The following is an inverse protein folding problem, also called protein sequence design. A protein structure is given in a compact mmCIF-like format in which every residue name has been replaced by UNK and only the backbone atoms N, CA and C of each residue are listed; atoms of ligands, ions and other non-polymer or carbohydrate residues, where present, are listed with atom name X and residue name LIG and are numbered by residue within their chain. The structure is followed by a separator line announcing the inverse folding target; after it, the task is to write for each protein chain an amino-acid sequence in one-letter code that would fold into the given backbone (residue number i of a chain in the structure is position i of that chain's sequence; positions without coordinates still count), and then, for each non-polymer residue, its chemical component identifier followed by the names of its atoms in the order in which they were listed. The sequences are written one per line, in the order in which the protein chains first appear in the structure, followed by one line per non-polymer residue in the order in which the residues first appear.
data_IF_673198234637
#
_entry.id   IF_673198234637
#
_cell.length_a   1.000
_cell.length_b   1.000
_cell.length_c   1.000
_cell.angle_alpha   90.00
_cell.angle_beta   90.00
_cell.angle_gamma   90.00
#
_symmetry.space_group_name_H-M   'P 1'
#
loop_
_entity.id
_entity.type
_entity.pdbx_description
1 polymer ?
#
# COMPACT_ATOMS: atom_id res chain seq x y z
N UNK A 1 -59.52 4.30 -23.25
CA UNK A 1 -58.68 4.54 -22.75
C UNK A 1 -57.66 3.88 -22.69
N UNK A 2 -56.11 4.19 -22.39
CA UNK A 2 -55.42 3.64 -21.26
C UNK A 2 -54.66 2.54 -22.29
N UNK A 3 -53.96 2.91 -23.31
CA UNK A 3 -52.89 1.90 -23.83
C UNK A 3 -51.53 3.38 -24.58
N UNK A 4 -51.90 4.32 -24.57
CA UNK A 4 -50.95 5.30 -25.26
C UNK A 4 -50.09 6.11 -24.10
N UNK A 5 -50.25 6.16 -22.88
CA UNK A 5 -50.16 6.78 -21.84
C UNK A 5 -49.23 6.23 -21.43
N UNK A 6 -48.93 4.97 -21.58
CA UNK A 6 -47.45 3.82 -20.61
C UNK A 6 -46.35 3.68 -21.68
N UNK A 7 -46.11 4.43 -22.74
CA UNK A 7 -45.25 4.11 -23.16
C UNK A 7 -44.00 5.27 -23.32
N UNK A 8 -45.00 6.50 -22.97
CA UNK A 8 -44.60 8.19 -22.86
C UNK A 8 -43.82 8.16 -21.64
N UNK A 9 -43.80 7.13 -20.68
CA UNK A 9 -43.78 7.43 -19.04
C UNK A 9 -42.64 6.83 -18.70
N UNK A 10 -42.10 5.53 -19.99
CA UNK A 10 -40.99 4.45 -19.86
C UNK A 10 -39.95 5.25 -20.55
N UNK A 11 -39.86 5.90 -21.87
CA UNK A 11 -39.17 6.70 -22.39
C UNK A 11 -38.49 7.75 -21.71
N UNK A 12 -38.73 9.26 -20.30
CA UNK A 12 -38.60 10.01 -19.76
C UNK A 12 -38.01 9.08 -18.57
N UNK A 13 -37.89 8.23 -17.91
CA UNK A 13 -36.85 7.37 -16.89
C UNK A 13 -35.97 7.12 -17.55
N UNK A 14 -35.34 7.22 -18.94
CA UNK A 14 -34.19 6.71 -19.27
C UNK A 14 -33.51 7.80 -19.86
N UNK A 15 -33.69 9.23 -19.62
CA UNK A 15 -32.86 10.20 -19.88
C UNK A 15 -32.46 10.78 -18.63
N UNK A 16 -32.95 10.75 -17.57
CA UNK A 16 -32.60 11.24 -16.04
C UNK A 16 -31.29 10.80 -15.34
N UNK A 17 -30.84 9.54 -16.51
CA UNK A 17 -29.11 9.65 -15.83
C UNK A 17 -28.39 10.17 -17.04
N UNK A 18 -28.44 11.58 -16.20
CA UNK A 18 -27.11 12.48 -16.35
C UNK A 18 -26.33 11.67 -15.41
N UNK A 19 -25.95 10.79 -15.73
CA UNK A 19 -24.52 10.49 -15.73
C UNK A 19 -23.53 12.12 -15.38
N UNK A 20 -23.58 12.54 -14.09
CA UNK A 20 -22.85 13.59 -13.83
C UNK A 20 -21.53 12.61 -14.59
N UNK A 21 -20.75 13.52 -15.22
CA UNK A 21 -19.58 13.62 -15.79
C UNK A 21 -19.03 14.61 -14.82
N UNK A 22 -19.07 14.93 -13.79
CA UNK A 22 -18.48 16.05 -13.35
C UNK A 22 -16.82 15.63 -13.44
N UNK A 23 -16.68 16.35 -14.19
CA UNK A 23 -14.97 16.08 -15.00
C UNK A 23 -14.10 16.28 -13.41
N UNK A 24 -14.84 15.19 -12.44
CA UNK A 24 -13.82 14.52 -11.02
C UNK A 24 -12.01 14.37 -11.73
N UNK A 25 -11.42 14.49 -12.83
CA UNK A 25 -10.18 14.01 -13.13
C UNK A 25 -9.48 15.42 -12.55
N UNK A 26 -10.30 16.55 -12.11
CA UNK A 26 -9.12 17.40 -10.92
C UNK A 26 -10.09 16.93 -9.51
N UNK A 27 -9.64 16.35 -9.14
CA UNK A 27 -9.70 16.20 -7.27
C UNK A 27 -8.16 17.10 -7.31
N UNK A 28 -8.35 17.75 -7.10
CA UNK A 28 -7.49 19.25 -6.31
C UNK A 28 -7.55 18.97 -5.16
N UNK A 29 -6.88 18.65 -3.80
CA UNK A 29 -6.29 19.72 -3.14
C UNK A 29 -5.51 20.38 -3.23
N UNK A 30 -6.04 21.70 -2.67
CA UNK A 30 -5.26 22.84 -2.81
C UNK A 30 -4.52 23.14 -1.72
N UNK A 31 -3.43 24.19 -1.97
CA UNK A 31 -2.50 24.68 -1.60
C UNK A 31 -3.26 25.54 -0.63
N UNK A 32 -3.75 26.42 0.16
CA UNK A 32 -4.40 27.58 0.33
C UNK A 32 -3.60 27.93 1.39
N UNK A 33 -3.60 29.82 1.31
CA UNK A 33 -2.88 30.71 2.09
C UNK A 33 -3.86 31.69 2.53
N UNK A 34 -3.49 32.26 4.07
CA UNK A 34 -4.36 33.55 3.99
C UNK A 34 -4.02 34.83 3.97
N UNK A 35 -4.40 35.64 3.24
CA UNK A 35 -3.84 37.24 2.66
C UNK A 35 -5.07 38.20 3.41
N UNK A 36 -4.45 38.53 4.49
CA UNK A 36 -4.71 39.23 5.34
C UNK A 36 -4.48 40.75 5.39
N UNK A 37 -5.25 41.85 5.24
CA UNK A 37 -5.07 43.32 5.82
C UNK A 37 -3.68 43.76 6.72
N UNK A 38 -2.69 44.06 5.85
CA UNK A 38 -1.56 45.02 6.70
C UNK A 38 -0.34 43.54 7.15
N UNK A 39 -0.60 42.72 6.44
CA UNK A 39 -0.24 41.33 7.26
C UNK A 39 0.86 40.62 5.94
N UNK A 40 1.97 39.88 5.60
CA UNK A 40 2.61 39.03 5.06
C UNK A 40 1.56 38.18 4.91
N UNK A 41 1.15 37.36 3.64
CA UNK A 41 0.10 36.44 3.34
C UNK A 41 0.72 35.14 3.98
N UNK A 42 0.00 33.62 4.96
CA UNK A 42 0.87 32.90 5.41
C UNK A 42 -0.43 31.70 4.99
N UNK A 43 0.49 30.70 4.72
CA UNK A 43 0.05 29.50 4.15
C UNK A 43 -0.97 28.39 5.51
N UNK A 44 -2.11 27.91 4.75
CA UNK A 44 -2.95 27.72 6.09
C UNK A 44 -2.28 26.44 6.54
N UNK A 45 -1.99 26.01 6.56
CA UNK A 45 -1.05 24.87 7.11
C UNK A 45 -0.24 25.35 8.04
N UNK A 46 0.24 26.47 7.98
CA UNK A 46 1.42 26.81 8.97
C UNK A 46 0.58 28.01 9.90
N UNK A 47 -0.59 28.49 9.40
CA UNK A 47 -1.20 29.17 10.45
C UNK A 47 -2.39 28.39 11.31
N UNK A 48 -2.16 27.02 10.79
CA UNK A 48 -2.89 26.27 11.62
C UNK A 48 -2.38 25.11 12.55
N UNK A 49 -0.91 25.20 12.90
CA UNK A 49 0.06 25.22 13.57
C UNK A 49 -0.44 25.63 15.27
N UNK A 50 -0.84 27.24 15.00
CA UNK A 50 -0.68 28.08 15.93
C UNK A 50 -2.19 27.75 16.42
N UNK A 51 -3.39 27.84 15.93
CA UNK A 51 -4.63 27.37 16.01
C UNK A 51 -4.88 25.96 16.58
N UNK A 52 -4.34 25.04 16.25
CA UNK A 52 -4.90 23.79 16.60
C UNK A 52 -3.81 23.16 17.49
N UNK A 53 -2.96 24.56 17.96
CA UNK A 53 -2.06 24.35 19.15
C UNK A 53 -1.03 22.92 18.69
N UNK A 54 -0.52 22.92 17.30
CA UNK A 54 0.33 21.97 17.13
C UNK A 54 1.83 22.23 17.20
N UNK A 55 2.18 23.14 17.99
CA UNK A 55 3.49 23.63 18.46
C UNK A 55 3.54 25.00 18.05
N UNK A 56 5.34 25.26 18.06
CA UNK A 56 5.87 26.35 17.17
C UNK A 56 6.77 26.03 15.84
N UNK A 57 6.01 26.69 14.79
CA UNK A 57 6.64 26.81 13.44
C UNK A 57 7.99 27.14 13.55
N UNK A 58 8.70 25.94 13.11
CA UNK A 58 10.61 26.08 12.89
C UNK A 58 10.51 25.96 11.47
N UNK A 59 10.80 27.21 10.44
CA UNK A 59 11.34 27.23 8.97
C UNK A 59 12.55 26.40 9.22
N UNK A 60 13.26 26.51 7.72
CA UNK A 60 14.24 25.48 7.22
C UNK A 60 15.10 27.24 6.90
N UNK A 61 16.87 26.44 6.88
CA UNK A 61 17.40 27.54 6.96
C UNK A 61 17.77 27.35 5.54
N UNK A 62 17.40 26.52 4.65
CA UNK A 62 17.83 26.33 3.24
C UNK A 62 17.45 27.88 2.35
N UNK A 63 17.78 28.25 1.72
CA UNK A 63 17.53 29.18 0.70
C UNK A 63 16.25 29.71 -0.51
N UNK A 64 16.23 28.33 -1.06
CA UNK A 64 14.99 28.44 -1.70
C UNK A 64 13.75 27.39 -1.64
N UNK A 65 12.54 27.79 -1.92
CA UNK A 65 11.55 26.83 -1.53
C UNK A 65 11.47 25.06 -1.65
N UNK A 66 11.97 25.09 -3.06
CA UNK A 66 12.39 23.61 -2.72
C UNK A 66 13.65 23.01 -1.80
N UNK A 67 14.24 23.74 -1.72
CA UNK A 67 15.32 22.88 -1.15
C UNK A 67 15.50 23.10 0.64
N UNK A 68 14.24 24.25 0.77
CA UNK A 68 13.22 24.38 2.29
C UNK A 68 13.01 23.04 2.18
N UNK A 69 11.72 22.44 1.44
CA UNK A 69 10.75 22.01 1.24
C UNK A 69 11.18 20.21 1.46
N UNK A 70 12.71 19.93 1.14
CA UNK A 70 13.29 18.92 1.00
C UNK A 70 14.25 18.67 2.29
N UNK A 71 14.52 19.56 3.06
CA UNK A 71 15.15 19.62 4.54
C UNK A 71 13.72 19.83 5.59
N UNK A 72 13.00 20.61 5.16
CA UNK A 72 11.45 19.62 5.83
C UNK A 72 11.55 18.50 6.06
N UNK A 73 10.93 17.70 4.86
CA UNK A 73 11.11 16.40 4.39
C UNK A 73 11.74 15.62 5.41
N UNK A 74 13.42 15.96 5.48
CA UNK A 74 14.43 15.57 6.15
C UNK A 74 13.96 15.15 7.68
N UNK A 75 12.96 15.79 8.44
CA UNK A 75 12.41 15.50 9.41
C UNK A 75 12.04 14.36 9.49
N UNK A 76 11.44 13.52 8.97
CA UNK A 76 10.83 12.45 9.05
C UNK A 76 11.91 10.87 8.92
N UNK A 77 13.09 11.67 8.73
CA UNK A 77 14.54 10.52 8.51
C UNK A 77 14.37 9.33 9.80
N UNK A 78 14.15 9.69 10.95
CA UNK A 78 14.24 9.09 12.05
C UNK A 78 13.32 7.58 12.22
N UNK A 79 12.18 8.43 12.09
CA UNK A 79 10.92 7.72 12.53
C UNK A 79 10.29 7.16 10.85
N UNK A 80 10.43 7.46 9.82
CA UNK A 80 9.65 7.30 8.44
C UNK A 80 11.09 7.79 7.33
N UNK A 81 12.00 7.08 7.18
CA UNK A 81 12.94 7.15 5.96
C UNK A 81 12.42 7.10 4.95
N UNK A 82 11.38 6.27 4.58
CA UNK A 82 10.62 5.88 3.28
C UNK A 82 9.50 6.92 2.94
N UNK A 83 9.09 7.79 3.55
CA UNK A 83 8.33 8.67 3.13
C UNK A 83 8.91 10.05 3.05
N UNK A 84 9.49 10.38 4.01
CA UNK A 84 10.84 11.22 3.69
C UNK A 84 11.60 11.27 2.44
N UNK A 85 12.44 10.02 1.89
CA UNK A 85 12.51 10.01 0.74
C UNK A 85 11.59 10.27 -0.72
N UNK A 86 10.31 9.65 -0.37
CA UNK A 86 8.92 10.23 -1.59
C UNK A 86 9.00 11.62 -1.46
N UNK A 87 8.68 12.24 -0.32
CA UNK A 87 8.60 13.85 -0.28
C UNK A 87 9.32 14.40 -0.54
N UNK A 88 10.85 14.10 -0.49
CA UNK A 88 12.13 14.35 -0.95
C UNK A 88 12.09 14.92 -2.76
N UNK A 89 11.94 13.43 -3.21
CA UNK A 89 11.82 13.33 -4.50
C UNK A 89 10.56 14.57 -5.43
N UNK A 90 9.47 13.97 -4.60
CA UNK A 90 8.24 14.94 -5.06
C UNK A 90 8.83 16.19 -5.14
N UNK A 91 8.88 16.97 -3.77
CA UNK A 91 9.25 18.54 -3.56
C UNK A 91 10.50 18.72 -5.11
N UNK A 92 11.45 17.72 -5.20
CA UNK A 92 12.11 18.30 -6.36
C UNK A 92 11.92 18.27 -7.60
N UNK A 93 11.03 17.36 -7.74
CA UNK A 93 10.31 17.57 -9.27
C UNK A 93 9.60 18.61 -9.20
N UNK A 94 8.43 19.31 -8.63
CA UNK A 94 7.71 20.06 -8.36
C UNK A 94 7.66 21.03 -9.17
N UNK A 95 8.51 21.82 -9.39
CA UNK A 95 9.00 22.51 -10.80
C UNK A 95 8.96 22.54 -11.66
N UNK A 96 9.14 21.45 -12.23
CA UNK A 96 9.22 20.77 -13.67
C UNK A 96 7.74 20.14 -13.50
N UNK A 97 7.24 19.86 -12.58
CA UNK A 97 5.87 19.27 -12.74
C UNK A 97 4.56 20.39 -12.54
N UNK A 98 4.77 21.80 -12.55
CA UNK A 98 3.93 22.71 -12.13
C UNK A 98 3.72 24.10 -13.30
N UNK A 99 3.10 24.13 -13.37
CA UNK A 99 2.19 25.15 -14.50
C UNK A 99 1.78 26.20 -13.74
N UNK A 100 2.49 27.03 -13.93
CA UNK A 100 2.15 28.79 -13.65
C UNK A 100 1.42 29.34 -14.48
N UNK A 101 -0.04 29.72 -13.68
CA UNK A 101 -0.94 30.88 -14.73
C UNK A 101 -1.07 32.18 -14.27
N UNK A 102 -1.15 33.03 -15.33
CA UNK A 102 -1.54 34.38 -14.77
C UNK A 102 -3.09 34.54 -15.16
N UNK A 103 -3.52 36.03 -14.21
CA UNK A 103 -4.78 36.05 -14.80
C UNK A 103 -5.87 35.07 -15.03
N UNK A 104 -5.28 33.95 -14.54
CA UNK A 104 -6.35 32.71 -14.46
C UNK A 104 -7.12 32.88 -12.76
N UNK A 105 -8.50 32.95 -12.79
CA UNK A 105 -9.28 32.67 -11.07
C UNK A 105 -9.26 30.76 -10.97
N UNK A 106 -8.16 30.58 -10.23
CA UNK A 106 -8.26 29.02 -9.27
C UNK A 106 -9.81 29.11 -9.39
N UNK A 107 -10.34 28.07 -9.63
CA UNK A 107 -11.79 28.08 -8.77
C UNK A 107 -11.74 27.21 -7.79
N UNK A 108 -11.60 27.53 -6.40
CA UNK A 108 -11.48 26.72 -5.28
C UNK A 108 -12.22 25.53 -5.51
N UNK A 109 -11.25 24.39 -4.50
CA UNK A 109 -11.75 22.69 -4.49
C UNK A 109 -12.87 23.07 -3.32
N UNK A 110 -13.61 21.70 -3.51
CA UNK A 110 -14.59 21.83 -2.14
C UNK A 110 -13.93 20.69 -1.16
N UNK A 111 -12.58 20.59 -0.97
CA UNK A 111 -12.22 19.60 -0.14
C UNK A 111 -11.58 20.32 1.03
N UNK A 112 -11.16 21.66 1.28
CA UNK A 112 -10.94 22.49 1.98
C UNK A 112 -11.04 21.53 3.81
N UNK A 113 -12.41 20.95 3.67
CA UNK A 113 -13.10 20.37 5.51
C UNK A 113 -13.66 21.88 6.13
N UNK A 114 -12.81 21.60 7.46
CA UNK A 114 -13.54 22.38 8.49
C UNK A 114 -12.14 23.61 8.69
N UNK A 115 -12.55 25.22 8.13
CA UNK A 115 -11.56 26.17 8.51
C UNK A 115 -12.20 27.43 8.90
N UNK A 116 -11.29 27.88 9.91
CA UNK A 116 -11.60 29.39 10.56
C UNK A 116 -10.51 30.22 9.81
N UNK A 117 -11.26 31.22 9.50
CA UNK A 117 -10.51 32.02 8.89
C UNK A 117 -11.03 33.60 9.91
N UNK A 118 -10.18 34.67 9.64
CA UNK A 118 -10.04 35.66 10.68
C UNK A 118 -10.74 36.37 9.66
N UNK A 119 -11.41 37.66 10.40
CA UNK A 119 -12.65 38.84 9.35
C UNK A 119 -11.80 39.70 8.49
N UNK A 120 -10.10 39.61 8.66
CA UNK A 120 -9.99 40.24 7.78
C UNK A 120 -8.79 40.27 6.54
N UNK A 121 -9.14 38.38 6.74
CA UNK A 121 -8.59 38.12 5.67
C UNK A 121 -9.18 37.28 4.63
N UNK A 122 -8.62 36.84 3.82
CA UNK A 122 -9.41 36.49 2.50
C UNK A 122 -8.19 34.77 2.61
N UNK A 123 -9.16 33.70 2.41
CA UNK A 123 -8.84 32.77 2.08
C UNK A 123 -8.73 32.15 0.71
N UNK A 124 -7.37 32.17 0.04
CA UNK A 124 -7.09 32.13 -1.42
C UNK A 124 -6.51 30.30 -1.80
N UNK A 125 -7.00 29.77 -2.73
CA UNK A 125 -6.58 28.81 -3.47
C UNK A 125 -4.85 29.21 -4.22
N UNK A 126 -3.71 29.25 -3.77
CA UNK A 126 -2.65 29.49 -4.80
C UNK A 126 -2.05 28.21 -5.75
N UNK A 127 -2.36 26.78 -5.13
CA UNK A 127 -1.83 25.60 -6.24
C UNK A 127 -2.88 24.36 -5.76
N UNK A 128 -3.35 23.96 -6.74
CA UNK A 128 -3.80 22.37 -6.66
C UNK A 128 -3.61 21.39 -7.64
N UNK A 129 -3.30 20.26 -7.48
CA UNK A 129 -2.59 19.14 -7.74
C UNK A 129 -4.07 18.12 -9.02
N UNK A 130 -3.83 17.84 -10.15
CA UNK A 130 -4.46 17.22 -10.90
C UNK A 130 -3.63 15.58 -11.36
N UNK A 131 -4.12 14.73 -11.85
CA UNK A 131 -3.57 13.59 -12.45
C UNK A 131 -3.28 13.70 -14.03
N UNK A 132 -1.72 13.38 -14.40
CA UNK A 132 -1.34 14.11 -15.61
C UNK A 132 -1.91 13.43 -16.62
N UNK A 133 -2.44 14.27 -17.84
CA UNK A 133 -3.12 13.39 -19.17
C UNK A 133 -2.08 13.46 -20.50
N UNK A 134 -2.82 12.78 -21.27
CA UNK A 134 -2.03 12.95 -22.89
C UNK A 134 -2.43 14.61 -23.01
N UNK A 135 -3.59 14.77 -22.84
CA UNK A 135 -3.67 16.54 -22.98
C UNK A 135 -2.53 17.66 -22.16
N UNK A 136 -2.59 17.04 -20.89
CA UNK A 136 -2.15 17.87 -19.52
C UNK A 136 -0.91 17.27 -19.04
N UNK A 137 0.35 17.76 -19.02
CA UNK A 137 1.31 17.00 -18.47
C UNK A 137 1.59 17.66 -17.56
N UNK A 138 1.33 19.12 -16.72
CA UNK A 138 1.35 19.51 -15.74
C UNK A 138 0.47 19.02 -14.52
N UNK A 139 1.50 18.44 -13.59
CA UNK A 139 0.69 17.79 -11.94
C UNK A 139 -0.30 19.01 -11.18
N UNK A 140 1.05 19.82 -11.32
CA UNK A 140 0.72 21.28 -10.31
C UNK A 140 -0.04 22.41 -11.32
N UNK A 141 -0.95 22.92 -10.80
CA UNK A 141 -1.26 24.66 -11.19
C UNK A 141 -0.89 25.47 -10.21
N UNK A 142 -0.47 26.67 -10.26
CA UNK A 142 -0.39 27.31 -9.65
C UNK A 142 -0.40 29.19 -10.06
N UNK A 143 -0.99 29.46 -9.67
CA UNK A 143 -1.20 30.51 -9.51
C UNK A 143 -0.13 31.94 -9.30
N UNK A 144 0.22 32.06 -10.52
CA UNK A 144 1.45 32.84 -10.51
C UNK A 144 1.29 34.54 -9.33
N UNK A 145 -0.01 34.89 -9.84
CA UNK A 145 0.13 36.17 -8.73
C UNK A 145 0.16 36.00 -7.23
N UNK A 146 -0.84 34.89 -6.92
CA UNK A 146 -0.19 34.46 -5.71
C UNK A 146 0.72 34.41 -4.65
N UNK A 147 1.11 33.28 -5.83
CA UNK A 147 2.47 32.71 -5.42
C UNK A 147 3.63 33.56 -5.06
N UNK A 148 3.94 34.50 -5.81
CA UNK A 148 4.50 35.45 -5.70
C UNK A 148 4.68 36.02 -4.32
N UNK A 149 3.37 36.38 -3.93
CA UNK A 149 3.30 36.98 -2.43
C UNK A 149 3.98 36.01 -1.53
N UNK A 150 4.14 35.39 -1.69
CA UNK A 150 4.21 34.47 -0.78
C UNK A 150 6.24 34.45 -0.63
N UNK A 151 6.69 34.09 0.57
CA UNK A 151 8.25 34.17 0.56
C UNK A 151 8.20 32.78 0.81
N UNK A 152 9.60 32.42 0.85
CA UNK A 152 10.23 31.15 0.37
C UNK A 152 9.87 30.36 1.43
N UNK A 153 9.33 30.42 2.31
CA UNK A 153 9.09 29.46 3.59
C UNK A 153 7.88 29.06 3.37
N UNK A 154 6.48 29.78 3.21
CA UNK A 154 5.33 29.70 2.72
C UNK A 154 5.60 28.73 0.94
N UNK A 155 6.08 29.18 0.21
CA UNK A 155 5.55 28.46 -0.68
C UNK A 155 6.48 26.98 -0.37
N UNK A 156 7.75 26.84 0.25
CA UNK A 156 7.95 25.05 1.36
C UNK A 156 7.09 24.74 1.35
N UNK A 157 5.78 25.46 2.16
CA UNK A 157 5.34 24.68 2.86
C UNK A 157 3.80 24.25 2.29
N UNK A 158 3.43 25.30 0.82
CA UNK A 158 2.21 24.54 -0.01
C UNK A 158 3.44 23.38 -0.82
N UNK A 159 4.99 23.70 -1.41
CA UNK A 159 5.28 22.67 -2.27
C UNK A 159 5.44 20.78 -1.11
N UNK A 160 5.24 20.82 0.11
CA UNK A 160 5.35 20.03 0.89
C UNK A 160 3.75 19.43 0.96
N UNK A 161 2.94 20.07 1.01
CA UNK A 161 1.51 20.14 0.99
C UNK A 161 1.39 19.21 -0.22
N UNK A 162 1.58 19.00 -1.12
CA UNK A 162 1.70 18.80 -2.40
C UNK A 162 2.13 17.37 -2.78
N UNK A 163 3.21 17.30 -1.94
CA UNK A 163 3.82 16.20 -1.47
C UNK A 163 3.51 14.95 -1.08
N UNK A 164 2.34 15.32 -0.08
CA UNK A 164 2.18 14.74 1.03
C UNK A 164 0.69 14.57 0.52
N UNK A 165 0.02 15.42 -0.10
CA UNK A 165 -1.28 15.07 -0.93
C UNK A 165 -1.12 14.28 -1.51
N UNK A 166 -0.52 14.05 -3.05
CA UNK A 166 -0.12 13.08 -3.14
C UNK A 166 0.00 11.33 -3.41
N UNK A 167 0.49 11.26 -1.94
CA UNK A 167 0.51 10.69 -1.07
C UNK A 167 -0.70 9.85 -1.02
N UNK A 168 -1.89 10.85 0.06
CA UNK A 168 -3.39 10.80 -0.05
C UNK A 168 -4.09 10.53 -0.75
N UNK A 169 -4.01 11.08 -2.46
CA UNK A 169 -4.83 10.37 -3.46
C UNK A 169 -4.49 9.72 -4.39
N UNK A 170 -3.53 9.08 -3.99
CA UNK A 170 -3.08 7.61 -4.83
C UNK A 170 -3.10 6.15 -3.63
N UNK A 171 -3.81 6.76 -2.58
CA UNK A 171 -4.22 5.85 -1.31
C UNK A 171 -5.21 5.44 -1.55
N UNK A 172 -5.81 4.07 -1.03
CA UNK A 172 -6.67 3.35 -1.12
C UNK A 172 -8.31 4.43 -0.41
N UNK A 173 -7.78 5.02 0.78
CA UNK A 173 -8.27 5.88 1.79
C UNK A 173 -9.73 6.57 0.58
N UNK A 174 -9.50 7.43 -0.86
CA UNK A 174 -10.11 8.21 -1.03
C UNK A 174 -10.68 9.09 -0.44
N UNK A 175 -9.81 9.61 0.30
CA UNK A 175 -10.30 11.03 1.56
C UNK A 175 -10.16 12.07 0.46
N UNK A 176 -11.37 12.62 0.76
CA UNK A 176 -11.81 13.69 0.36
C UNK A 176 -11.43 15.11 0.81
N UNK A 177 -10.93 15.53 1.88
CA UNK A 177 -10.87 16.58 2.87
C UNK A 177 -9.18 16.55 2.92
N UNK A 178 -8.72 17.89 2.36
CA UNK A 178 -7.76 18.33 2.45
C UNK A 178 -6.67 18.59 4.27
N UNK A 179 -7.80 18.76 5.21
CA UNK A 179 -7.80 19.08 6.71
C UNK A 179 -6.62 17.92 7.20
N UNK A 180 -6.03 16.55 7.00
CA UNK A 180 -5.20 15.90 7.27
C UNK A 180 -4.11 15.95 6.91
N UNK A 181 -3.67 16.24 5.47
CA UNK A 181 -2.67 17.02 4.81
C UNK A 181 -2.24 18.03 5.98
N UNK A 182 -2.91 18.96 5.80
CA UNK A 182 -2.68 20.50 6.33
C UNK A 182 -2.06 20.42 7.99
N UNK A 183 -2.52 19.49 8.82
CA UNK A 183 -2.09 19.14 10.09
C UNK A 183 -1.34 18.09 9.96
N UNK A 184 -0.38 17.19 9.03
CA UNK A 184 0.54 16.10 8.89
C UNK A 184 1.43 17.31 8.55
N UNK A 185 1.57 18.20 8.04
CA UNK A 185 2.88 19.11 7.01
C UNK A 185 2.74 20.03 8.31
N UNK A 186 1.67 20.58 8.99
CA UNK A 186 1.60 21.17 10.39
C UNK A 186 2.78 20.74 11.34
N UNK A 187 2.54 19.68 11.54
CA UNK A 187 3.32 18.59 12.53
C UNK A 187 4.77 18.62 12.07
N UNK A 188 5.34 18.51 10.64
CA UNK A 188 6.65 18.51 10.05
C UNK A 188 6.81 19.55 10.23
N UNK A 189 6.37 20.99 10.02
CA UNK A 189 7.00 22.03 9.92
C UNK A 189 7.25 22.95 11.89
N UNK A 190 6.46 22.00 13.12
CA UNK A 190 6.88 22.19 14.29
C UNK A 190 7.73 21.57 14.76
N UNK A 191 8.54 20.39 13.80
CA UNK A 191 9.60 19.44 14.31
C UNK A 191 9.04 18.71 15.27
N UNK A 192 8.03 18.91 15.92
CA UNK A 192 7.43 17.69 16.59
C UNK A 192 7.84 16.49 16.39
N UNK A 193 7.40 15.82 14.56
CA UNK A 193 7.80 14.04 14.45
C UNK A 193 8.95 13.46 15.03
N UNK A 194 10.00 14.85 15.17
CA UNK A 194 11.30 14.14 15.19
C UNK A 194 11.64 13.18 17.09
N UNK A 195 10.52 13.89 17.80
CA UNK A 195 10.58 13.29 19.12
C UNK A 195 9.38 12.17 19.51
N UNK A 196 8.66 11.96 18.05
CA UNK A 196 7.43 10.87 18.44
C UNK A 196 8.32 9.42 18.68
N UNK A 197 7.94 8.62 19.40
CA UNK A 197 8.27 6.98 19.08
C UNK A 197 7.83 6.72 18.45
N UNK A 198 7.95 5.71 17.33
CA UNK A 198 7.49 4.85 16.55
C UNK A 198 6.30 4.96 16.36
N UNK A 199 5.78 4.30 17.46
CA UNK A 199 4.61 4.01 18.01
C UNK A 199 3.26 4.54 18.22
N UNK A 200 4.00 6.08 18.49
CA UNK A 200 2.72 7.31 18.51
C UNK A 200 2.84 7.87 17.48
N UNK A 201 4.49 7.78 16.33
CA UNK A 201 3.87 8.23 14.84
C UNK A 201 3.10 7.84 13.96
N UNK A 202 2.97 5.92 14.58
CA UNK A 202 2.26 5.43 13.81
C UNK A 202 0.74 5.38 14.03
N UNK A 203 0.40 5.59 15.15
CA UNK A 203 -0.68 6.06 15.79
C UNK A 203 -1.39 7.61 15.19
N UNK A 204 -0.33 8.41 14.96
CA UNK A 204 -0.43 9.57 14.33
C UNK A 204 -0.97 9.31 12.83
N UNK A 205 -0.64 8.67 12.17
CA UNK A 205 -0.37 8.24 10.63
C UNK A 205 -1.72 7.44 10.56
N UNK A 206 -2.37 6.72 11.38
CA UNK A 206 -3.51 6.22 11.34
C UNK A 206 -4.82 7.20 11.67
N UNK A 207 -4.61 8.26 12.75
CA UNK A 207 -5.18 8.92 13.01
C UNK A 207 -5.87 10.10 11.72
N UNK A 208 -4.65 10.33 10.81
CA UNK A 208 -4.47 10.97 9.77
C UNK A 208 -5.17 10.66 8.76
N UNK A 209 -5.28 9.20 8.77
CA UNK A 209 -5.75 8.33 7.90
C UNK A 209 -4.77 7.99 6.42
N UNK A 210 -3.51 8.17 6.53
CA UNK A 210 -2.02 7.90 6.08
C UNK A 210 -2.28 6.38 5.88
N UNK A 211 -2.45 6.12 4.75
CA UNK A 211 -2.72 4.51 4.40
C UNK A 211 -1.42 3.29 4.76
N UNK A 212 -0.17 3.80 4.43
CA UNK A 212 1.07 2.94 4.87
C UNK A 212 1.98 3.11 5.18
N UNK A 213 2.62 2.46 6.15
CA UNK A 213 4.16 2.53 6.38
C UNK A 213 5.23 1.81 5.69
N UNK A 214 6.43 1.92 5.88
CA UNK A 214 7.44 0.87 5.44
C UNK A 214 8.45 0.36 6.27
N UNK A 215 8.64 -0.52 6.79
CA UNK A 215 9.09 -1.15 7.59
C UNK A 215 10.61 -2.57 6.60
N UNK A 216 11.69 -1.76 6.59
CA UNK A 216 12.78 -2.54 5.75
C UNK A 216 12.23 -2.92 4.33
N UNK A 217 11.50 -2.43 3.99
CA UNK A 217 11.12 -2.41 2.18
C UNK A 217 9.69 -3.16 2.31
N UNK A 218 9.74 -3.62 3.56
CA UNK A 218 7.55 -4.33 3.19
C UNK A 218 6.49 -2.98 3.65
N UNK A 219 5.75 -3.00 2.57
CA UNK A 219 4.97 -1.95 2.86
C UNK A 219 3.53 -2.25 4.03
N UNK A 220 3.33 -1.65 4.92
CA UNK A 220 2.10 -2.09 5.79
C UNK A 220 1.20 -1.55 5.52
N UNK A 221 0.17 -1.99 5.70
CA UNK A 221 -1.38 -1.02 5.96
C UNK A 221 -1.70 -0.53 7.26
N UNK A 222 -1.95 1.23 7.14
CA UNK A 222 -2.24 1.42 8.03
C UNK A 222 -3.93 1.52 8.71
N UNK A 223 -4.63 1.10 7.77
CA UNK A 223 -6.07 1.69 7.46
C UNK A 223 -6.35 1.73 6.05
N UNK A 224 -8.04 1.85 5.86
CA UNK A 224 -8.85 1.76 5.13
C UNK A 224 -10.19 2.24 5.07
N UNK A 225 -10.58 2.90 3.39
CA UNK A 225 -11.59 2.97 3.70
C UNK A 225 -12.91 2.14 3.51
N UNK A 226 -14.10 2.20 4.29
CA UNK A 226 -14.79 0.90 3.49
C UNK A 226 -15.78 1.28 2.37
N UNK A 227 -16.52 0.48 1.85
CA UNK A 227 -17.27 0.59 0.68
C UNK A 227 -18.32 1.95 1.43
N UNK A 228 -18.61 1.96 2.05
CA UNK A 228 -19.71 3.13 2.85
C UNK A 228 -18.98 4.60 3.58
N UNK A 229 -17.58 4.60 2.87
CA UNK A 229 -16.98 5.94 3.55
C UNK A 229 -16.22 6.09 4.57
N UNK A 230 -16.42 4.77 5.59
CA UNK A 230 -15.66 4.89 6.92
C UNK A 230 -14.16 4.47 6.87
N UNK A 231 -13.15 4.90 7.46
CA UNK A 231 -12.18 4.89 7.99
C UNK A 231 -11.97 3.97 8.95
N UNK A 232 -11.09 2.71 8.56
CA UNK A 232 -10.66 1.41 9.25
C UNK A 232 -9.56 1.07 9.55
N UNK A 233 -9.28 1.48 10.84
CA UNK A 233 -7.66 1.01 11.15
C UNK A 233 -7.31 -0.20 11.12
N UNK A 234 -6.06 -0.68 10.21
CA UNK A 234 -5.51 -1.83 10.35
C UNK A 234 -4.68 -2.28 11.52
N UNK A 235 -4.86 -3.52 12.11
CA UNK A 235 -4.08 -3.84 13.39
C UNK A 235 -2.60 -3.98 13.32
N UNK A 236 -1.86 -3.21 14.09
CA UNK A 236 -0.57 -3.13 14.32
C UNK A 236 -0.22 -3.63 15.92
N UNK A 237 0.73 -4.54 15.83
CA UNK A 237 1.00 -5.21 16.87
C UNK A 237 2.49 -4.40 17.36
N UNK A 238 2.73 -3.58 18.15
CA UNK A 238 3.87 -3.50 18.68
C UNK A 238 4.75 -3.20 20.11
N UNK A 239 5.90 -3.62 20.01
CA UNK A 239 6.49 -3.98 21.41
C UNK A 239 6.71 -2.92 22.03
N UNK A 240 7.42 -2.86 23.20
CA UNK A 240 7.65 -1.73 24.60
C UNK A 240 8.37 -0.64 23.59
N UNK A 241 9.57 -1.74 22.98
CA UNK A 241 10.39 -0.59 22.41
C UNK A 241 10.39 -0.20 21.08
N UNK A 242 9.59 0.05 20.58
CA UNK A 242 8.61 0.55 19.23
C UNK A 242 8.74 -0.28 17.70
N UNK A 243 9.37 -1.54 18.32
CA UNK A 243 9.49 -2.61 17.33
C UNK A 243 7.65 -3.06 16.97
N UNK A 244 7.71 -3.18 15.40
CA UNK A 244 6.73 -3.67 14.52
C UNK A 244 7.26 -5.45 14.82
N UNK A 245 6.12 -5.99 15.48
CA UNK A 245 5.95 -7.52 15.90
C UNK A 245 5.34 -8.22 14.72
N UNK A 246 4.00 -7.58 13.95
CA UNK A 246 3.28 -8.08 12.91
C UNK A 246 2.11 -6.68 12.44
N UNK A 247 1.44 -6.74 11.49
CA UNK A 247 1.13 -6.34 10.92
C UNK A 247 -0.17 -6.62 9.80
N UNK A 248 -0.44 -5.90 8.79
CA UNK A 248 -1.46 -6.00 7.91
C UNK A 248 -0.75 -5.23 6.55
N UNK A 249 -0.60 -6.25 5.35
CA UNK A 249 0.23 -5.68 4.18
C UNK A 249 -0.93 -5.03 3.48
N UNK A 250 -0.15 -4.00 3.11
CA UNK A 250 -0.91 -2.89 1.54
C UNK A 250 -0.54 -3.28 0.63
N UNK A 251 -1.62 -3.05 -0.18
CA UNK A 251 -1.68 -3.43 -1.39
C UNK A 251 -0.31 -2.40 -2.25
N UNK A 252 -0.56 -2.90 -3.55
CA UNK A 252 0.27 -2.25 -4.74
C UNK A 252 1.65 -2.09 -3.96
N UNK A 253 2.55 -3.29 -3.88
CA UNK A 253 3.75 -3.61 -3.33
C UNK A 253 4.37 -4.53 -4.25
N UNK A 254 5.71 -4.31 -4.67
CA UNK A 254 6.45 -5.86 -4.73
C UNK A 254 7.69 -5.89 -3.88
N UNK A 255 8.05 -7.24 -3.68
CA UNK A 255 9.07 -7.17 -2.75
C UNK A 255 9.75 -8.55 -2.60
N UNK A 256 10.94 -9.00 -2.30
CA UNK A 256 11.58 -10.32 -2.23
C UNK A 256 12.02 -10.50 -0.98
N UNK A 257 11.93 -11.81 -0.41
CA UNK A 257 12.55 -12.33 0.72
C UNK A 257 13.10 -13.55 0.73
N UNK A 258 13.93 -13.69 0.65
CA UNK A 258 14.24 -15.57 1.04
C UNK A 258 14.15 -16.26 -0.02
N UNK A 259 14.01 -15.76 -1.63
CA UNK A 259 14.80 -15.99 -2.67
C UNK A 259 12.52 -16.51 -2.97
N UNK A 260 11.88 -15.95 -2.10
CA UNK A 260 10.24 -16.04 -2.42
C UNK A 260 10.26 -14.35 -2.83
N UNK A 261 9.52 -13.94 -3.72
CA UNK A 261 8.99 -13.00 -4.77
C UNK A 261 7.34 -12.72 -4.94
N UNK A 262 6.85 -11.64 -4.20
CA UNK A 262 5.51 -11.18 -4.11
C UNK A 262 5.54 -9.84 -4.87
N UNK A 263 4.09 -10.25 -5.70
CA UNK A 263 3.88 -8.99 -6.66
C UNK A 263 2.71 -8.52 -6.94
N UNK A 264 2.08 -7.21 -6.43
CA UNK A 264 0.39 -6.77 -6.01
C UNK A 264 0.60 -5.54 -6.42
N UNK A 265 -0.04 -5.54 -7.85
CA UNK A 265 -0.15 -4.06 -8.72
C UNK A 265 -1.51 -3.75 -9.11
N UNK A 266 -2.25 -2.62 -8.56
CA UNK A 266 -3.56 -1.87 -8.74
C UNK A 266 -4.50 -2.89 -8.18
N UNK A 267 -4.31 -3.73 -6.98
CA UNK A 267 -5.37 -4.39 -6.37
C UNK A 267 -6.20 -2.78 -5.35
N UNK A 268 -7.44 -3.39 -4.96
CA UNK A 268 -8.71 -2.71 -4.72
C UNK A 268 -8.64 -2.75 -2.81
N UNK A 269 -8.26 -4.21 -2.80
CA UNK A 269 -7.56 -4.87 -1.76
C UNK A 269 -7.17 -4.31 -0.43
N UNK A 270 -8.15 -3.60 0.73
CA UNK A 270 -7.16 -2.76 1.36
C UNK A 270 -6.34 -4.09 2.37
N UNK A 271 -6.58 -4.90 2.71
CA UNK A 271 -5.55 -5.93 3.64
C UNK A 271 -5.46 -6.64 2.27
N UNK A 272 -4.05 -7.77 2.31
CA UNK A 272 -3.41 -8.30 1.33
C UNK A 272 -3.30 -9.53 2.28
N UNK A 273 -3.37 -9.40 3.62
CA UNK A 273 -2.81 -9.91 4.51
C UNK A 273 -2.21 -9.92 5.76
N UNK A 274 -1.31 -10.73 6.66
CA UNK A 274 -0.72 -10.90 7.59
C UNK A 274 0.58 -10.92 7.74
N UNK A 275 1.76 -10.05 8.11
CA UNK A 275 3.11 -10.11 8.63
C UNK A 275 3.19 -10.03 9.81
N UNK A 276 4.01 -11.00 10.15
CA UNK A 276 5.09 -11.50 11.35
C UNK A 276 6.40 -10.65 11.72
N UNK A 277 7.00 -10.28 12.19
CA UNK A 277 7.84 -9.50 11.85
C UNK A 277 9.25 -10.17 13.46
N UNK A 278 10.44 -10.48 13.57
CA UNK A 278 11.18 -10.88 14.38
C UNK A 278 12.75 -9.93 13.86
N UNK A 279 13.03 -9.03 15.03
CA UNK A 279 14.26 -7.58 14.83
C UNK A 279 14.24 -6.89 13.30
N UNK A 280 12.49 -7.27 12.99
CA UNK A 280 12.58 -6.15 11.40
C UNK A 280 12.40 -6.93 10.39
N UNK A 281 12.37 -8.89 10.30
CA UNK A 281 12.94 -9.39 9.72
C UNK A 281 11.24 -10.26 9.55
N UNK A 282 10.88 -10.32 8.29
CA UNK A 282 9.30 -11.02 8.11
C UNK A 282 9.98 -12.79 8.92
N UNK A 283 8.68 -13.24 9.43
CA UNK A 283 9.46 -14.26 10.17
C UNK A 283 7.86 -15.20 9.72
N UNK A 284 7.19 -14.53 9.40
CA UNK A 284 5.56 -15.06 8.88
C UNK A 284 5.30 -14.22 7.99
N UNK A 285 4.62 -14.67 6.89
CA UNK A 285 3.87 -14.28 5.94
C UNK A 285 2.33 -15.03 5.61
N UNK A 286 1.28 -14.55 5.84
CA UNK A 286 0.36 -15.16 5.51
C UNK A 286 -0.79 -14.12 4.67
N UNK A 287 -1.00 -14.54 4.05
CA UNK A 287 -2.05 -14.04 2.00
C UNK A 287 -3.31 -14.53 2.05
N UNK A 288 -4.14 -13.55 2.24
CA UNK A 288 -5.58 -14.00 2.32
C UNK A 288 -5.86 -14.58 0.74
N UNK A 289 -6.27 -15.81 0.61
CA UNK A 289 -6.04 -16.16 -0.84
C UNK A 289 -7.26 -16.13 -1.40
N UNK A 290 -7.83 -15.40 -1.45
CA UNK A 290 -9.40 -14.44 -2.04
C UNK A 290 -8.35 -13.62 -2.46
N UNK A 291 -7.82 -12.44 -2.96
CA UNK A 291 -7.29 -11.64 -3.03
C UNK A 291 -7.04 -12.15 -4.58
N UNK A 292 -6.35 -13.23 -4.74
CA UNK A 292 -5.57 -14.01 -5.71
C UNK A 292 -6.86 -14.28 -6.76
N UNK A 293 -7.73 -14.61 -6.70
CA UNK A 293 -8.91 -14.80 -7.63
C UNK A 293 -9.24 -13.24 -8.15
N UNK A 294 -8.30 -11.76 -7.63
CA UNK A 294 -9.35 -10.59 -8.60
C UNK A 294 -7.70 -10.58 -9.41
N UNK A 295 -7.47 -11.16 -9.92
CA UNK A 295 -6.26 -11.30 -10.96
C UNK A 295 -5.07 -9.82 -10.74
N UNK A 296 -5.09 -9.08 -10.00
CA UNK A 296 -4.46 -7.61 -9.81
C UNK A 296 -3.28 -8.47 -9.18
N UNK A 297 -3.29 -9.19 -8.04
CA UNK A 297 -1.95 -9.47 -7.43
C UNK A 297 -1.94 -11.11 -7.56
N UNK A 298 -0.87 -11.32 -7.71
CA UNK A 298 -0.19 -13.12 -7.32
C UNK A 298 -0.08 -13.45 -5.98
N UNK A 299 -0.22 -14.58 -6.03
CA UNK A 299 0.31 -15.19 -4.22
C UNK A 299 1.74 -15.17 -4.71
N UNK A 300 2.65 -15.13 -3.42
CA UNK A 300 3.72 -15.06 -3.14
C UNK A 300 4.41 -16.46 -3.83
N UNK A 301 5.22 -16.66 -4.41
CA UNK A 301 5.96 -17.65 -5.22
C UNK A 301 6.85 -17.55 -5.06
N UNK A 302 7.79 -18.92 -5.19
CA UNK A 302 9.42 -19.43 -4.57
C UNK A 302 9.26 -20.37 -6.32
N UNK A 303 10.83 -20.11 -6.58
CA UNK A 303 10.72 -20.92 -7.82
C UNK A 303 12.34 -22.08 -7.54
N UNK A 304 12.29 -23.14 -7.27
CA UNK A 304 12.66 -24.10 -6.97
C UNK A 304 13.77 -24.58 -7.20
N UNK A 305 14.93 -23.97 -6.92
CA UNK A 305 16.68 -24.35 -7.89
C UNK A 305 16.31 -25.63 -7.92
N UNK A 306 16.39 -26.46 -9.75
CA UNK A 306 16.82 -27.57 -9.96
C UNK A 306 15.76 -28.57 -9.46
N UNK A 307 14.69 -27.84 -10.11
CA UNK A 307 12.84 -28.42 -10.14
C UNK A 307 12.69 -28.46 -11.26
N UNK A 308 13.44 -28.04 -12.20
CA UNK A 308 12.91 -27.57 -13.62
C UNK A 308 12.17 -26.69 -14.28
N UNK A 309 12.38 -25.60 -12.99
CA UNK A 309 11.66 -24.22 -12.54
C UNK A 309 10.61 -24.62 -12.44
N UNK A 310 9.66 -25.41 -11.35
CA UNK A 310 8.85 -25.63 -10.62
C UNK A 310 8.59 -24.52 -9.67
N UNK A 311 7.46 -23.37 -9.78
CA UNK A 311 7.37 -22.60 -8.66
C UNK A 311 6.30 -23.15 -7.51
N UNK A 312 6.64 -22.76 -6.45
CA UNK A 312 5.55 -23.05 -5.29
C UNK A 312 4.74 -21.91 -5.23
N UNK A 313 3.62 -21.77 -5.49
CA UNK A 313 2.84 -20.42 -4.38
C UNK A 313 2.07 -20.72 -3.38
N UNK A 314 2.29 -20.46 -2.38
CA UNK A 314 1.98 -20.14 -0.65
C UNK A 314 0.65 -19.00 -0.51
N UNK A 315 0.19 -19.48 0.16
CA UNK A 315 -0.76 -18.57 1.24
C UNK A 315 -0.13 -18.62 2.86
N UNK A 316 0.40 -19.53 3.02
CA UNK A 316 1.41 -18.93 4.10
C UNK A 316 2.44 -19.36 4.44
N UNK A 317 3.79 -18.47 4.70
CA UNK A 317 5.19 -18.54 4.45
C UNK A 317 5.56 -18.47 5.57
N UNK A 318 6.71 -19.31 5.75
CA UNK A 318 7.63 -19.27 7.08
C UNK A 318 9.14 -19.03 6.40
N UNK A 319 9.82 -18.15 7.63
CA UNK A 319 10.96 -17.97 7.51
C UNK A 319 12.43 -18.01 8.81
N UNK A 320 13.19 -18.34 8.73
CA UNK A 320 14.42 -18.88 9.59
C UNK A 320 15.18 -17.24 9.92
N UNK A 321 15.43 -17.22 11.35
CA UNK A 321 16.28 -15.73 11.41
C UNK A 321 17.57 -15.43 10.13
N UNK A 322 18.16 -16.31 9.72
CA UNK A 322 18.77 -16.10 8.16
C UNK A 322 18.14 -15.29 6.92
N UNK A 323 16.82 -15.71 7.06
CA UNK A 323 15.72 -15.03 6.34
C UNK A 323 15.48 -15.85 4.96
N UNK A 324 15.96 -17.59 5.50
CA UNK A 324 15.33 -18.17 4.50
C UNK A 324 14.25 -18.73 4.33
N UNK A 325 13.36 -19.12 3.04
CA UNK A 325 12.16 -19.89 3.20
C UNK A 325 12.76 -21.37 4.23
N UNK A 326 11.72 -21.41 4.84
CA UNK A 326 11.64 -22.84 5.81
C UNK A 326 10.29 -23.41 5.14
N UNK A 327 9.35 -22.93 5.31
CA UNK A 327 8.12 -23.71 5.00
C UNK A 327 7.49 -22.99 4.42
N UNK A 328 6.50 -23.10 3.54
CA UNK A 328 5.55 -22.76 2.62
C UNK A 328 4.54 -23.79 2.96
N UNK A 329 3.33 -23.49 3.54
CA UNK A 329 1.61 -24.13 2.99
C UNK A 329 1.49 -23.20 2.23
N UNK A 330 0.49 -23.98 1.17
CA UNK A 330 -0.27 -23.74 -0.20
C UNK A 330 -1.36 -24.66 -0.44
N UNK A 331 -1.96 -23.72 -1.58
CA UNK A 331 -3.05 -24.86 -2.01
C UNK A 331 -3.01 -24.86 -3.66
N UNK A 332 -2.97 -26.07 -3.76
CA UNK A 332 -2.93 -26.41 -5.76
C UNK A 332 -4.39 -27.14 -6.17
N UNK A 333 -4.86 -26.65 -7.57
CA UNK A 333 -6.23 -27.01 -7.54
C UNK A 333 -6.37 -28.23 -8.60
N UNK A 334 -4.99 -28.62 -8.88
CA UNK A 334 -4.86 -29.05 -10.15
C UNK A 334 -3.93 -30.21 -10.25
N UNK A 335 -3.92 -31.50 -11.15
CA UNK A 335 -2.26 -32.61 -10.80
C UNK A 335 -1.63 -31.32 -11.31
N UNK A 336 -0.07 -32.01 -10.03
CA UNK A 336 0.56 -31.18 -10.16
C UNK A 336 1.81 -32.12 -9.82
N UNK A 337 2.87 -31.60 -10.77
CA UNK A 337 3.75 -32.73 -10.74
C UNK A 337 5.67 -31.70 -10.85
N UNK A 338 6.29 -32.46 -9.50
CA UNK A 338 7.29 -31.72 -9.08
C UNK A 338 8.16 -32.65 -9.04
N UNK A 339 9.24 -32.77 -10.46
CA UNK A 339 10.60 -33.21 -10.70
C UNK A 339 11.86 -32.52 -10.17
N UNK A 340 12.02 -33.38 -8.61
CA UNK A 340 13.25 -32.79 -7.74
C UNK A 340 14.57 -33.77 -8.08
N UNK A 341 15.63 -33.14 -8.28
CA UNK A 341 16.66 -33.90 -7.91
C UNK A 341 16.98 -35.79 -8.76
N UNK A 342 16.07 -36.07 -9.61
CA UNK A 342 15.55 -37.22 -10.58
C UNK A 342 14.18 -37.51 -9.88
N UNK A 343 13.54 -37.27 -9.09
CA UNK A 343 12.73 -38.00 -8.17
C UNK A 343 11.27 -37.22 -8.85
N UNK A 344 10.30 -38.22 -9.16
CA UNK A 344 9.33 -37.58 -9.67
C UNK A 344 8.10 -37.56 -8.00
N UNK A 345 7.46 -36.09 -7.98
CA UNK A 345 6.31 -36.18 -6.74
C UNK A 345 4.98 -35.99 -7.38
N UNK A 346 4.30 -36.45 -7.86
CA UNK A 346 2.51 -36.32 -8.17
C UNK A 346 1.38 -36.34 -7.07
N UNK A 347 0.89 -35.09 -7.60
CA UNK A 347 -0.70 -35.61 -6.71
C UNK A 347 -1.59 -36.12 -7.67
N UNK A 348 -2.14 -37.61 -7.35
CA UNK A 348 -3.08 -37.93 -7.95
C UNK A 348 -4.65 -37.70 -7.58
N UNK A 349 -5.41 -36.84 -8.64
CA UNK A 349 -5.93 -36.22 -8.05
C UNK A 349 -7.37 -37.22 -8.18
N UNK A 350 -8.40 -37.11 -7.33
CA UNK A 350 -9.73 -37.89 -6.68
C UNK A 350 -10.59 -37.67 -7.74
N UNK A 351 -11.16 -38.49 -8.47
CA UNK A 351 -12.13 -38.38 -9.72
C UNK A 351 -12.83 -37.70 -9.54
N UNK A 352 -13.40 -37.49 -8.10
CA UNK A 352 -14.85 -37.29 -7.28
C UNK A 352 -14.37 -35.92 -6.46
N UNK A 353 -13.31 -35.40 -6.47
CA UNK A 353 -13.17 -34.66 -5.49
C UNK A 353 -12.95 -33.13 -6.53
N UNK A 354 -13.39 -32.86 -6.69
CA UNK A 354 -12.68 -31.18 -7.43
C UNK A 354 -12.46 -30.14 -6.32
N UNK A 355 -11.04 -30.61 -5.64
CA UNK A 355 -10.79 -29.68 -4.41
C UNK A 355 -9.78 -29.45 -4.96
N UNK A 356 -9.19 -28.26 -3.91
CA UNK A 356 -8.00 -27.44 -3.39
C UNK A 356 -7.62 -28.17 -2.17
N UNK A 357 -6.16 -28.43 -2.45
CA UNK A 357 -5.17 -29.88 -1.70
C UNK A 357 -4.19 -28.57 -1.33
N UNK A 358 -4.26 -28.90 0.02
CA UNK A 358 -3.18 -28.44 1.48
C UNK A 358 -1.88 -29.09 0.50
N UNK A 359 -0.63 -28.17 0.46
CA UNK A 359 0.75 -28.65 0.16
C UNK A 359 1.43 -27.71 1.34
N UNK A 360 2.30 -28.26 1.05
CA UNK A 360 3.99 -28.15 1.95
C UNK A 360 4.97 -28.43 1.69
N UNK A 361 5.89 -27.36 1.42
CA UNK A 361 7.05 -27.17 1.30
C UNK A 361 7.83 -27.13 2.50
N UNK A 362 8.96 -27.76 3.11
CA UNK A 362 10.21 -27.35 3.79
C UNK A 362 11.05 -27.89 3.26
N UNK A 363 12.33 -26.34 3.62
CA UNK A 363 13.59 -26.52 3.14
C UNK A 363 15.16 -26.39 3.85
N UNK A 364 15.85 -26.76 3.90
CA UNK A 364 17.06 -26.52 4.21
C UNK A 364 17.64 -24.75 4.49
N UNK A 365 18.55 -24.90 5.21
CA UNK A 365 19.50 -23.44 4.91
C UNK A 365 20.11 -23.62 3.46
N UNK A 366 20.18 -23.69 2.56
CA UNK A 366 20.77 -24.36 1.63
C UNK A 366 19.74 -23.91 0.61
N UNK A 367 18.30 -24.08 1.04
CA UNK A 367 17.20 -24.03 0.05
C UNK A 367 17.24 -25.51 -1.09
N UNK A 368 17.63 -26.50 -0.36
CA UNK A 368 17.12 -27.48 -0.76
C UNK A 368 15.75 -28.30 -0.34
N UNK A 369 15.17 -28.67 -0.80
CA UNK A 369 13.60 -29.05 -0.11
C UNK A 369 14.02 -30.29 0.51
N UNK A 370 13.76 -30.34 1.48
CA UNK A 370 13.72 -31.23 3.05
C UNK A 370 12.77 -31.76 2.75
N UNK A 371 11.29 -31.36 2.87
CA UNK A 371 10.33 -31.86 2.56
C UNK A 371 8.78 -31.89 1.68
N UNK A 372 7.93 -32.77 1.18
CA UNK A 372 6.99 -32.78 0.40
C UNK A 372 5.85 -32.80 1.26
N UNK A 373 4.69 -32.36 0.93
CA UNK A 373 3.15 -32.80 1.12
C UNK A 373 2.71 -32.01 -0.32
N UNK A 374 2.20 -32.52 -0.72
CA UNK A 374 0.99 -32.26 -2.62
C UNK A 374 -0.12 -32.38 -1.88
N UNK A 375 -0.62 -32.99 -0.54
CA UNK A 375 -2.03 -33.64 0.14
C UNK A 375 -2.70 -35.00 -0.83
N UNK A 376 -3.18 -35.45 0.49
CA UNK A 376 -3.18 -36.79 0.40
C UNK A 376 -2.10 -38.02 1.19
N UNK A 377 -2.19 -38.63 1.56
CA UNK A 377 -1.30 -39.92 1.65
C UNK A 377 -0.44 -40.60 0.53
N UNK A 378 1.14 -40.03 1.21
CA UNK A 378 2.47 -40.66 0.03
C UNK A 378 2.60 -41.70 0.02
N UNK A 379 2.75 -42.24 -0.70
CA UNK A 379 3.14 -43.54 -1.26
C UNK A 379 4.63 -43.58 -2.43
N UNK A 380 4.84 -44.82 -2.54
CA UNK A 380 5.80 -45.17 -3.76
C UNK A 380 5.33 -46.27 -4.99
N UNK A 381 5.48 -45.54 -5.82
CA UNK A 381 4.91 -46.69 -7.22
C UNK A 381 5.51 -47.31 -7.40
N UNK A 382 6.10 -48.38 -8.63
CA UNK A 382 6.39 -49.34 -9.27
C UNK A 382 7.81 -48.67 -10.03
N UNK A 383 7.74 -47.43 -10.30
CA UNK A 383 8.63 -46.64 -11.17
C UNK A 383 9.47 -45.78 -10.35
N UNK A 384 9.22 -45.98 -8.59
CA UNK A 384 9.77 -45.18 -7.71
C UNK A 384 9.84 -43.79 -7.59
N UNK A 385 8.39 -43.54 -8.47
CA UNK A 385 7.95 -42.09 -8.10
C UNK A 385 7.01 -41.98 -6.89
N UNK A 386 7.40 -40.61 -6.26
CA UNK A 386 6.39 -40.46 -4.94
C UNK A 386 4.70 -39.73 -5.41
N UNK A 387 3.82 -40.93 -4.81
CA UNK A 387 2.21 -40.50 -5.69
C UNK A 387 1.74 -39.93 -3.81
N UNK A 388 1.14 -38.84 -4.13
CA UNK A 388 -0.09 -38.84 -3.55
C UNK A 388 -1.44 -39.04 -3.27
N UNK A 389 -1.48 -39.67 -2.65
CA UNK A 389 -3.47 -40.49 -3.19
C UNK A 389 -4.32 -40.19 -2.24
N UNK A 390 -5.41 -39.07 -2.57
CA UNK A 390 -6.25 -39.20 -1.97
C UNK A 390 -6.78 -39.93 -1.48
N UNK A 391 -7.52 -40.40 -0.28
CA UNK A 391 -8.19 -40.90 0.57
C UNK A 391 -9.48 -40.34 1.39
N UNK A 392 -10.31 -40.90 1.26
CA UNK A 392 -11.57 -40.59 1.68
C UNK A 392 -11.50 -40.06 3.57
N UNK A 393 -10.34 -40.65 4.25
CA UNK A 393 -9.37 -40.19 5.42
C UNK A 393 -8.75 -38.74 5.50
N UNK A 394 -8.69 -37.78 3.79
CA UNK A 394 -7.83 -36.54 4.44
C UNK A 394 -6.45 -37.05 5.06
N UNK A 395 -5.78 -37.92 5.00
CA UNK A 395 -4.15 -37.88 5.12
C UNK A 395 -3.63 -36.45 4.55
N UNK A 396 -3.20 -35.29 5.31
CA UNK A 396 -1.98 -34.06 5.22
C UNK A 396 -0.85 -35.25 5.87
N UNK A 397 -0.19 -36.11 4.74
CA UNK A 397 0.80 -36.58 4.53
C UNK A 397 1.51 -36.17 4.03
N UNK A 398 3.03 -35.67 4.85
CA UNK A 398 4.06 -35.33 4.22
C UNK A 398 5.12 -36.28 3.82
N UNK A 399 6.33 -35.84 3.02
CA UNK A 399 7.66 -36.63 2.50
C UNK A 399 8.72 -36.00 3.10
N UNK A 400 9.87 -36.73 4.06
CA UNK A 400 11.20 -36.21 4.21
C UNK A 400 11.98 -36.43 3.09
N UNK A 401 12.84 -35.75 2.75
CA UNK A 401 13.54 -36.01 1.15
C UNK A 401 15.04 -35.82 1.66
N UNK A 402 16.06 -36.97 1.38
CA UNK A 402 17.11 -36.60 1.44
C UNK A 402 18.19 -35.80 0.95
N UNK A 403 19.34 -35.64 1.29
CA UNK A 403 19.95 -34.28 0.72
C UNK A 403 20.30 -34.75 -0.91
N UNK A 404 20.20 -36.11 -1.51
CA UNK A 404 20.15 -36.55 -2.83
C UNK A 404 19.15 -36.42 -3.23
N UNK A 405 17.72 -36.07 -3.02
CA UNK A 405 16.69 -35.75 -3.90
C UNK A 405 15.69 -36.99 -3.11
N UNK A 406 16.52 -38.17 -2.36
CA UNK A 406 15.34 -39.70 -1.62
C UNK A 406 14.74 -39.60 -1.53
N UNK A 407 13.44 -40.25 -1.17
CA UNK A 407 12.25 -40.18 0.02
C UNK A 407 12.50 -41.02 1.07
N UNK A 408 12.73 -40.66 2.30
CA UNK A 408 12.36 -41.44 3.25
C UNK A 408 11.54 -42.05 3.24
N UNK A 409 11.59 -43.80 3.62
CA UNK A 409 10.76 -44.70 3.80
C UNK A 409 9.43 -44.91 3.67
N UNK A 410 8.91 -44.84 1.95
CA UNK A 410 7.72 -45.16 1.81
C UNK A 410 7.07 -47.10 2.14
N UNK A 411 5.73 -46.62 2.13
CA UNK A 411 4.94 -47.66 1.56
C UNK A 411 4.73 -48.02 0.23
N UNK A 412 4.67 -49.04 -0.37
CA UNK A 412 4.32 -48.96 -1.57
C UNK A 412 2.78 -48.66 -2.04
N UNK A 413 2.05 -48.23 -2.73
CA UNK A 413 0.99 -47.44 -3.48
C UNK A 413 0.36 -48.65 -3.70
N UNK A 414 -1.04 -48.93 -3.06
CA UNK A 414 -2.30 -49.64 -2.79
C UNK A 414 -3.37 -49.56 -4.09
#
# INVERSE_FOLDING_TARGET
MRFSQLVVTSLLSLIAVSAHANNWYDRGNAGFALFCTGKAPIVLDLYEVTTRDLGVVKYSKADTAVDKAVDLASRLEVVDPARMRQYQESALDFMNSAQFVTDLGIRQTPDLGLVTVPQDCALEQVIFQRNPSILNKARYVVNANLWNQLDADNQAALILHEAIYREVINSPANEMFSERVRIFNGVIHAQHVRSLLKKDYLKMLQELHLTTYEENGLKLSLGYTTPEGFWTNSELFIDQLGRILSGSLSANQYFGHGGMEYACVDSKVAEMGRVTLDEGNIRTLRVNADFAREGACNLPMLIIPESNGYAVFGNLWFFDRAKNVIRVDGTVNKKTELNYKGVTYELVPDLFKTGVYNTTFTFDKKMNLTEVGLGGTPCMNDDGNVQFIQNLANGDGTVAISASGNPQSLPACR
#
